data_IF_600807720036
#
_entry.id   IF_600807720036
#
_cell.length_a   1.000
_cell.length_b   1.000
_cell.length_c   1.000
_cell.angle_alpha   90.00
_cell.angle_beta   90.00
_cell.angle_gamma   90.00
#
_symmetry.space_group_name_H-M   'P 1'
#
loop_
_entity.id
_entity.type
_entity.pdbx_description
1 polymer ?
#
# COMPACT_ATOMS: atom_id res chain seq x y z
N UNK A 1 9.71 -13.76 7.56
CA UNK A 1 10.08 -13.22 9.33
C UNK A 1 12.03 -13.41 8.73
N UNK A 2 12.29 -15.07 8.88
CA UNK A 2 13.33 -15.01 8.79
C UNK A 2 14.63 -14.96 8.08
N UNK A 3 14.25 -14.52 6.75
CA UNK A 3 15.27 -13.73 6.22
C UNK A 3 15.41 -12.21 6.15
N UNK A 4 14.22 -11.63 6.51
CA UNK A 4 13.85 -10.04 6.92
C UNK A 4 15.00 -9.64 8.54
N UNK A 5 15.00 -11.25 9.50
CA UNK A 5 15.58 -10.71 10.54
C UNK A 5 17.07 -10.91 10.33
N UNK A 6 17.45 -12.36 9.43
CA UNK A 6 18.91 -12.25 8.79
C UNK A 6 19.64 -10.99 8.18
N UNK A 7 18.55 -10.64 7.37
CA UNK A 7 19.13 -9.03 6.57
C UNK A 7 19.65 -7.83 8.54
N UNK A 8 18.93 -7.74 8.74
CA UNK A 8 18.61 -7.04 9.78
C UNK A 8 20.01 -6.97 10.69
N UNK A 9 20.00 -8.41 11.38
CA UNK A 9 21.41 -9.52 12.30
C UNK A 9 22.31 -8.61 11.53
N UNK A 10 22.68 -9.24 9.82
CA UNK A 10 24.10 -8.74 9.25
C UNK A 10 24.28 -7.57 8.79
N UNK A 11 23.42 -6.62 8.80
CA UNK A 11 23.85 -5.10 8.40
C UNK A 11 23.72 -4.49 10.08
N UNK A 12 23.30 -4.86 11.33
CA UNK A 12 23.46 -4.02 12.61
C UNK A 12 25.33 -4.67 12.82
N UNK A 13 25.52 -6.15 12.61
CA UNK A 13 26.67 -6.86 12.45
C UNK A 13 28.25 -6.72 12.06
N UNK A 14 27.88 -5.67 10.53
CA UNK A 14 28.81 -5.23 10.35
C UNK A 14 29.61 -3.44 11.10
N UNK A 15 30.73 -3.70 11.44
CA UNK A 15 31.75 -2.82 11.99
C UNK A 15 31.79 -1.71 11.12
N UNK A 16 31.71 -1.51 9.51
CA UNK A 16 31.23 -0.69 8.94
C UNK A 16 30.15 -0.79 7.82
N UNK A 17 29.44 -0.10 6.98
CA UNK A 17 28.50 -0.11 6.48
C UNK A 17 29.07 1.29 5.17
N UNK A 18 29.49 0.49 4.05
CA UNK A 18 29.87 1.39 2.76
C UNK A 18 28.67 1.06 1.80
N UNK A 19 29.19 2.37 0.68
CA UNK A 19 27.91 2.50 -0.09
C UNK A 19 28.51 1.10 -1.50
N UNK A 20 30.15 1.10 -1.44
CA UNK A 20 30.64 0.01 -2.75
C UNK A 20 30.45 -1.34 -2.34
N UNK A 21 29.93 -1.90 -0.73
CA UNK A 21 30.24 -3.21 -0.72
C UNK A 21 28.79 -3.50 -0.07
N UNK A 22 28.14 -2.74 0.44
CA UNK A 22 26.94 -2.85 1.19
C UNK A 22 25.48 -2.40 0.85
N UNK A 23 25.41 -1.73 -0.51
CA UNK A 23 24.48 -0.90 -1.44
C UNK A 23 23.19 -1.89 -1.77
N UNK A 24 23.67 -3.39 -2.03
CA UNK A 24 22.94 -4.04 -2.63
C UNK A 24 22.10 -5.18 -1.32
N UNK A 25 22.85 -4.95 -0.33
CA UNK A 25 22.20 -5.66 1.32
C UNK A 25 21.15 -4.63 1.41
N UNK A 26 21.73 -3.28 1.61
CA UNK A 26 20.51 -2.01 2.05
C UNK A 26 19.09 -2.34 0.54
N UNK A 27 19.19 -2.37 -0.08
CA UNK A 27 18.21 -2.34 -1.31
C UNK A 27 17.09 -3.89 -0.72
N UNK A 28 18.05 -4.79 -0.20
CA UNK A 28 17.42 -6.44 -0.45
C UNK A 28 16.76 -6.15 1.12
N UNK A 29 17.01 -5.23 1.69
CA UNK A 29 16.69 -5.09 3.37
C UNK A 29 15.08 -4.04 3.24
N UNK A 30 15.73 -2.77 2.56
CA UNK A 30 14.14 -2.07 2.15
C UNK A 30 13.40 -2.71 1.18
N UNK A 31 13.51 -3.27 0.52
CA UNK A 31 12.64 -3.88 -0.63
C UNK A 31 12.55 -5.01 -0.57
N UNK A 32 12.74 -5.57 0.67
CA UNK A 32 12.06 -7.39 1.01
C UNK A 32 11.32 -7.48 2.16
N UNK A 33 10.21 -7.62 1.52
CA UNK A 33 8.57 -7.94 1.62
C UNK A 33 8.12 -9.35 2.50
N UNK A 34 7.91 -9.78 3.80
CA UNK A 34 7.87 -10.60 4.43
C UNK A 34 6.52 -11.53 4.05
N UNK A 35 6.41 -12.46 3.56
CA UNK A 35 5.02 -13.36 3.16
C UNK A 35 4.64 -14.53 4.26
N UNK A 36 3.63 -13.90 4.80
CA UNK A 36 3.18 -14.34 5.64
C UNK A 36 2.22 -15.53 5.37
N UNK A 37 1.88 -16.49 6.22
CA UNK A 37 0.95 -17.75 5.48
C UNK A 37 -0.83 -17.40 6.03
N UNK A 38 -1.66 -18.07 4.85
CA UNK A 38 -2.75 -17.57 5.73
C UNK A 38 -3.50 -17.86 6.93
N UNK A 39 -4.21 -17.24 7.39
CA UNK A 39 -4.99 -17.87 8.76
C UNK A 39 -5.79 -18.67 8.20
N UNK A 40 -6.87 -19.72 9.00
CA UNK A 40 -7.80 -20.72 8.17
C UNK A 40 -8.85 -19.71 8.23
N UNK A 41 -9.57 -18.98 9.10
CA UNK A 41 -10.58 -18.24 7.96
C UNK A 41 -9.80 -17.33 7.30
N UNK A 42 -8.98 -16.77 6.90
CA UNK A 42 -8.46 -16.04 5.25
C UNK A 42 -8.17 -17.05 4.35
N UNK A 43 -8.20 -18.36 4.41
CA UNK A 43 -8.25 -19.96 3.49
C UNK A 43 -9.61 -19.61 3.47
N UNK A 44 -10.44 -19.64 4.12
CA UNK A 44 -12.12 -20.11 3.54
C UNK A 44 -12.26 -18.60 3.21
N UNK A 45 -12.45 -17.70 3.19
CA UNK A 45 -12.38 -16.27 2.42
C UNK A 45 -12.30 -16.58 1.18
N UNK A 46 -10.59 -16.55 1.26
CA UNK A 46 -10.02 -17.13 -0.57
C UNK A 46 -10.20 -18.54 -1.04
N UNK A 47 -10.61 -19.07 -0.96
CA UNK A 47 -11.52 -20.07 -1.61
C UNK A 47 -13.17 -19.32 -2.05
N UNK A 48 -13.56 -18.78 -1.61
CA UNK A 48 -14.87 -18.65 -1.47
C UNK A 48 -14.55 -17.28 -3.18
N UNK A 49 -13.51 -16.84 -3.17
CA UNK A 49 -13.26 -15.93 -4.58
C UNK A 49 -13.32 -16.17 -4.99
N UNK A 50 -13.30 -15.66 -6.75
CA UNK A 50 -13.14 -15.76 -8.14
C UNK A 50 -12.27 -15.54 -8.09
N UNK A 51 -11.03 -16.23 -9.05
CA UNK A 51 -9.22 -16.25 -8.62
C UNK A 51 -8.97 -15.98 -10.21
N UNK A 52 -8.10 -14.73 -10.53
CA UNK A 52 -7.65 -14.63 -11.50
C UNK A 52 -5.74 -14.62 -11.61
N UNK A 53 -5.23 -14.31 -12.27
CA UNK A 53 -3.68 -13.94 -12.41
C UNK A 53 -3.24 -12.56 -13.47
N UNK A 54 -2.86 -11.27 -12.76
CA UNK A 54 -2.04 -10.48 -13.80
C UNK A 54 -0.90 -10.60 -13.56
N UNK A 55 0.11 -9.88 -14.78
CA UNK A 55 1.35 -9.78 -14.53
C UNK A 55 2.06 -8.03 -14.86
N UNK A 56 2.90 -7.64 -13.99
CA UNK A 56 3.18 -6.47 -14.12
C UNK A 56 4.79 -6.84 -14.71
N UNK A 57 5.75 -5.91 -15.59
CA UNK A 57 7.05 -5.76 -15.31
C UNK A 57 8.10 -5.57 -14.20
N UNK A 58 8.82 -6.31 -13.63
CA UNK A 58 9.78 -5.70 -12.79
C UNK A 58 10.95 -5.02 -13.51
N UNK A 59 10.93 -3.73 -13.95
CA UNK A 59 12.07 -3.31 -14.88
C UNK A 59 13.36 -2.89 -14.00
N UNK A 60 13.18 -3.29 -12.33
CA UNK A 60 14.28 -3.05 -11.64
C UNK A 60 15.04 -3.69 -10.91
N UNK A 61 14.83 -4.83 -10.64
CA UNK A 61 15.12 -5.88 -9.50
C UNK A 61 15.34 -7.08 -10.64
N UNK A 62 14.52 -7.22 -11.39
CA UNK A 62 14.42 -8.86 -11.79
C UNK A 62 14.34 -8.62 -13.30
N UNK A 63 14.27 -8.07 -13.86
CA UNK A 63 13.93 -7.54 -15.31
C UNK A 63 12.41 -8.09 -15.77
N UNK A 64 12.05 -9.44 -15.18
CA UNK A 64 10.81 -10.28 -15.31
C UNK A 64 9.90 -9.52 -15.36
N UNK A 65 8.86 -10.74 -15.99
CA UNK A 65 7.27 -10.94 -15.69
C UNK A 65 6.75 -10.79 -14.32
N UNK A 66 6.64 -10.40 -13.45
CA UNK A 66 5.96 -10.95 -12.09
C UNK A 66 3.97 -11.25 -12.20
N UNK A 67 3.90 -12.59 -12.05
CA UNK A 67 2.49 -12.82 -11.56
C UNK A 67 1.96 -12.59 -10.41
N UNK A 68 0.99 -12.03 -10.11
CA UNK A 68 -0.01 -11.62 -9.38
C UNK A 68 -1.42 -11.95 -9.07
N UNK A 69 -1.53 -12.98 -7.97
CA UNK A 69 -3.57 -13.41 -7.79
C UNK A 69 -3.90 -12.01 -7.92
N UNK A 70 -5.30 -11.69 -8.02
CA UNK A 70 -6.07 -11.21 -7.84
C UNK A 70 -7.78 -11.76 -7.13
N UNK A 71 -8.27 -11.36 -6.48
CA UNK A 71 -9.42 -12.23 -5.98
C UNK A 71 -10.82 -11.05 -5.82
N UNK A 72 -11.58 -11.72 -6.38
CA UNK A 72 -12.65 -10.88 -6.51
C UNK A 72 -13.87 -12.04 -6.05
N UNK A 73 -14.55 -11.07 -5.15
CA UNK A 73 -16.37 -12.06 -4.26
C UNK A 73 -16.92 -10.62 -5.19
N UNK A 74 -18.38 -11.32 -4.97
CA UNK A 74 -19.71 -10.49 -5.50
C UNK A 74 -19.72 -9.78 -6.70
N UNK A 75 -20.80 -9.92 -7.16
CA UNK A 75 -20.85 -9.33 -8.66
C UNK A 75 -22.02 -8.69 -9.18
N UNK A 76 -21.97 -7.76 -8.00
CA UNK A 76 -22.75 -6.08 -8.42
C UNK A 76 -21.77 -5.00 -9.10
N UNK A 77 -22.35 -4.70 -9.64
CA UNK A 77 -22.35 -2.77 -10.63
C UNK A 77 -20.67 -2.64 -9.87
N UNK A 78 -21.04 -2.33 -8.55
CA UNK A 78 -20.22 -0.95 -8.24
C UNK A 78 -18.61 -1.67 -7.79
N UNK A 79 -18.02 -1.16 -7.53
CA UNK A 79 -16.35 -1.98 -8.02
C UNK A 79 -15.89 -1.60 -6.48
N UNK A 80 -15.34 -2.28 -5.82
CA UNK A 80 -14.72 -1.74 -4.46
C UNK A 80 -12.99 -2.22 -4.61
N UNK A 81 -11.91 -1.50 -4.91
CA UNK A 81 -11.36 -2.20 -4.91
C UNK A 81 -9.50 -2.05 -3.50
N UNK A 82 -9.06 -3.63 -2.98
CA UNK A 82 -8.84 -3.25 -1.81
C UNK A 82 -7.00 -3.03 -2.23
N UNK A 83 -6.24 -2.04 -1.48
CA UNK A 83 -4.51 -2.39 -1.56
C UNK A 83 -4.10 -2.62 -0.60
N UNK A 84 -3.56 -3.53 -0.32
CA UNK A 84 -2.97 -3.93 1.31
C UNK A 84 -1.28 -2.70 1.11
N UNK A 85 -1.32 -3.24 2.47
CA UNK A 85 0.55 -2.20 2.73
C UNK A 85 1.34 -3.50 2.25
N UNK A 86 2.83 -2.59 2.83
CA UNK A 86 4.13 -3.53 3.02
C UNK A 86 4.11 -5.00 4.07
N UNK A 87 4.20 -6.41 3.42
CA UNK A 87 4.32 -7.34 4.00
C UNK A 87 2.95 -7.92 4.36
N UNK A 88 1.70 -7.15 3.51
CA UNK A 88 1.04 -7.61 4.14
C UNK A 88 0.36 -8.36 2.23
N UNK A 89 -1.09 -8.80 2.65
CA UNK A 89 -1.89 -9.33 1.66
C UNK A 89 -3.33 -9.36 1.13
N UNK A 90 -3.88 -9.88 0.46
CA UNK A 90 -5.24 -9.13 0.49
C UNK A 90 -6.13 -9.73 1.21
N UNK A 91 -5.77 -10.99 2.05
CA UNK A 91 -6.58 -11.58 2.96
C UNK A 91 -6.35 -11.04 4.41
N UNK A 92 -5.66 -9.90 4.54
CA UNK A 92 -5.99 -9.25 5.76
C UNK A 92 -6.77 -8.30 6.15
N UNK A 93 -7.42 -8.04 4.48
CA UNK A 93 -8.61 -7.26 4.49
C UNK A 93 -9.89 -8.04 4.71
N UNK A 94 -9.73 -9.50 5.37
CA UNK A 94 -10.69 -10.20 5.38
C UNK A 94 -12.23 -10.09 6.56
N UNK A 95 -12.00 -9.21 7.13
CA UNK A 95 -13.22 -8.80 7.96
C UNK A 95 -14.02 -7.59 6.99
N UNK A 96 -13.15 -6.42 6.55
CA UNK A 96 -13.81 -5.80 5.64
C UNK A 96 -14.63 -6.03 4.68
N UNK A 97 -13.48 -7.64 3.61
CA UNK A 97 -14.60 -7.88 2.98
C UNK A 97 -15.60 -8.96 3.26
N UNK A 98 -16.06 -9.75 4.34
CA UNK A 98 -17.05 -10.14 4.83
C UNK A 98 -18.41 -8.76 4.84
N UNK A 99 -17.75 -7.74 5.75
CA UNK A 99 -18.83 -7.33 5.78
C UNK A 99 -19.62 -6.10 4.52
N UNK A 100 -18.58 -6.14 3.60
CA UNK A 100 -18.68 -5.05 2.40
C UNK A 100 -19.72 -7.03 1.40
N UNK A 101 -19.42 -7.90 1.77
CA UNK A 101 -19.84 -8.66 0.82
C UNK A 101 -21.48 -8.74 1.53
N UNK A 102 -22.64 -8.78 2.61
CA UNK A 102 -23.58 -8.40 2.94
C UNK A 102 -24.45 -6.70 1.96
N UNK A 103 -23.35 -6.18 1.34
CA UNK A 103 -23.88 -5.59 0.20
C UNK A 103 -23.86 -6.21 -1.25
N UNK A 104 -25.23 -7.00 -1.53
CA UNK A 104 -24.93 -7.94 -3.51
C UNK A 104 -24.84 -6.38 -4.57
N UNK A 105 -24.79 -5.26 -3.96
CA UNK A 105 -24.38 -4.40 -5.30
C UNK A 105 -23.11 -4.52 -5.69
N UNK A 106 -22.50 -4.80 -4.83
CA UNK A 106 -20.62 -4.72 -4.72
C UNK A 106 -19.85 -5.75 -5.49
N UNK A 107 -18.99 -5.54 -6.10
CA UNK A 107 -17.97 -6.50 -6.55
C UNK A 107 -16.76 -5.98 -6.03
N UNK A 108 -16.09 -6.66 -5.12
CA UNK A 108 -15.04 -6.69 -3.88
C UNK A 108 -14.03 -7.13 -4.55
N UNK A 109 -12.85 -6.13 -5.09
CA UNK A 109 -11.73 -6.66 -5.75
C UNK A 109 -10.31 -6.58 -4.91
N UNK A 110 -9.71 -7.13 -4.43
CA UNK A 110 -8.50 -7.23 -3.88
C UNK A 110 -7.57 -8.35 -4.68
N UNK A 111 -5.80 -7.74 -3.98
CA UNK A 111 -4.68 -8.87 -4.43
C UNK A 111 -3.86 -9.02 -4.13
N UNK A 112 -2.93 -10.05 -4.10
CA UNK A 112 -1.20 -9.51 -3.20
C UNK A 112 -0.62 -9.10 -4.42
N UNK A 113 -0.17 -7.71 -4.06
CA UNK A 113 0.87 -7.32 -4.94
C UNK A 113 2.19 -7.89 -5.13
N UNK A 114 2.86 -7.48 -6.37
CA UNK A 114 4.36 -8.36 -6.76
C UNK A 114 5.20 -8.24 -5.41
N UNK A 115 5.74 -9.52 -4.96
CA UNK A 115 6.89 -9.47 -4.39
C UNK A 115 6.04 -9.92 -3.19
N UNK A 116 4.89 -9.42 -2.58
CA UNK A 116 3.99 -10.15 -1.12
C UNK A 116 3.09 -11.10 -1.38
N UNK A 117 2.35 -11.50 -0.17
CA UNK A 117 1.51 -12.94 -0.08
C UNK A 117 1.92 -13.89 -1.17
N UNK A 118 1.04 -14.59 -1.97
CA UNK A 118 1.38 -15.58 -3.07
C UNK A 118 1.45 -15.03 -4.79
N UNK A 119 1.59 -13.42 -4.37
CA UNK A 119 2.47 -12.88 -5.45
C UNK A 119 3.93 -13.55 -6.32
N UNK A 120 4.63 -12.96 -7.32
CA UNK A 120 5.62 -13.57 -7.63
C UNK A 120 6.71 -12.30 -7.20
N UNK A 121 7.78 -12.67 -7.42
CA UNK A 121 8.81 -11.93 -6.76
C UNK A 121 9.66 -11.99 -5.54
N UNK A 122 10.26 -11.75 -5.19
CA UNK A 122 11.49 -11.50 -4.03
C UNK A 122 11.48 -10.27 -3.01
N UNK A 123 11.49 -9.06 -4.23
CA UNK A 123 11.36 -7.83 -3.47
C UNK A 123 10.14 -7.49 -4.19
N UNK A 124 9.75 -5.98 -3.14
CA UNK A 124 8.52 -5.04 -3.67
C UNK A 124 9.05 -3.97 -3.93
N UNK A 125 8.39 -2.65 -4.16
CA UNK A 125 8.40 -1.23 -4.28
C UNK A 125 7.28 -0.77 -5.03
N UNK A 126 7.03 0.44 -3.84
CA UNK A 126 5.97 1.18 -4.88
C UNK A 126 5.26 1.06 -5.91
N UNK A 127 6.31 1.07 -7.00
CA UNK A 127 6.12 1.35 -8.28
C UNK A 127 5.37 -0.12 -8.84
N UNK A 128 6.37 -1.20 -8.57
CA UNK A 128 4.93 -2.61 -8.75
C UNK A 128 3.46 -2.76 -7.87
N UNK A 129 3.49 -2.23 -7.09
CA UNK A 129 2.13 -1.59 -6.70
C UNK A 129 1.61 -0.50 -7.22
N UNK A 130 1.48 0.41 -8.13
CA UNK A 130 0.97 1.44 -8.81
C UNK A 130 0.95 0.60 -10.25
N UNK A 131 1.37 -0.48 -10.80
CA UNK A 131 1.33 -0.87 -11.91
C UNK A 131 0.54 -1.93 -11.78
N UNK A 132 0.23 -2.46 -10.63
CA UNK A 132 -0.47 -3.79 -10.07
C UNK A 132 -2.25 -2.93 -10.18
N UNK A 133 -2.52 -1.73 -9.41
CA UNK A 133 -3.50 -1.39 -9.73
C UNK A 133 -4.62 -0.69 -10.85
N UNK A 134 -2.83 0.05 -11.42
CA UNK A 134 -3.04 -0.08 -12.75
C UNK A 134 -3.85 -1.18 -13.79
N UNK A 135 -3.12 -2.50 -13.76
CA UNK A 135 -3.24 -3.48 -14.27
C UNK A 135 -5.01 -3.87 -13.90
N UNK A 136 -5.14 -3.74 -12.63
CA UNK A 136 -6.78 -4.13 -12.61
C UNK A 136 -7.10 -3.57 -13.24
N UNK A 137 -7.62 -1.61 -12.76
CA UNK A 137 -8.23 -0.88 -13.52
C UNK A 137 -8.35 -1.49 -14.69
N UNK A 138 -7.35 -1.97 -15.47
CA UNK A 138 -6.86 -1.70 -17.37
C UNK A 138 -8.09 -3.36 -17.14
N UNK A 139 -8.30 -4.49 -16.44
CA UNK A 139 -8.28 -5.51 -16.49
C UNK A 139 -10.16 -5.50 -16.23
N UNK A 140 -10.19 -5.22 -14.94
CA UNK A 140 -11.94 -4.78 -14.75
C UNK A 140 -12.66 -3.68 -14.74
N UNK A 141 -12.06 -2.48 -14.71
CA UNK A 141 -12.73 -1.50 -14.94
C UNK A 141 -12.24 -0.37 -13.97
N UNK A 142 -12.70 0.94 -14.23
CA UNK A 142 -12.65 1.94 -13.11
C UNK A 142 -13.18 1.54 -11.61
N UNK A 143 -12.49 1.60 -10.50
CA UNK A 143 -13.12 1.39 -9.19
C UNK A 143 -14.21 2.51 -8.64
N UNK A 144 -15.56 2.56 -8.69
CA UNK A 144 -15.94 3.45 -7.67
C UNK A 144 -15.33 3.75 -6.36
N UNK A 145 -14.67 3.16 -5.69
CA UNK A 145 -13.99 3.19 -4.55
C UNK A 145 -13.12 2.40 -4.09
N UNK A 146 -11.73 3.17 -3.98
CA UNK A 146 -10.36 2.27 -3.51
C UNK A 146 -10.36 2.83 -1.98
N UNK A 147 -10.04 1.59 -1.62
CA UNK A 147 -9.14 1.47 -0.28
C UNK A 147 -7.84 0.88 -0.10
N UNK A 148 -6.90 1.90 0.31
CA UNK A 148 -4.83 1.07 0.03
C UNK A 148 -4.95 1.45 2.23
N UNK A 149 -4.32 0.73 2.43
CA UNK A 149 -3.71 0.48 3.46
C UNK A 149 -1.98 0.69 3.53
N UNK A 150 -1.38 2.11 4.11
CA UNK A 150 -0.68 2.48 4.35
C UNK A 150 0.33 2.38 3.36
N UNK A 151 1.20 1.49 2.85
CA UNK A 151 2.08 1.59 0.67
C UNK A 151 0.80 1.27 0.43
N UNK A 152 -0.16 0.89 0.49
CA UNK A 152 -1.59 0.66 -0.92
C UNK A 152 -2.33 1.68 -1.00
N UNK A 153 -2.17 2.41 0.23
CA UNK A 153 -3.36 3.99 -0.06
C UNK A 153 -1.95 4.68 -1.18
N UNK A 154 -1.01 5.01 -0.37
CA UNK A 154 -0.14 5.95 -1.57
C UNK A 154 -0.24 5.41 -3.13
N UNK A 155 0.19 4.07 -3.34
CA UNK A 155 -0.31 3.25 -4.30
C UNK A 155 -1.65 3.90 -5.15
N UNK A 156 -2.43 3.94 -4.52
CA UNK A 156 -3.91 4.08 -5.16
C UNK A 156 -3.69 5.70 -5.57
N UNK A 157 -3.47 6.40 -4.78
CA UNK A 157 -3.47 7.78 -4.75
C UNK A 157 -2.62 8.09 -6.11
N UNK A 158 -1.28 7.61 -6.49
CA UNK A 158 -0.18 7.88 -7.62
C UNK A 158 -0.49 7.00 -8.71
N UNK A 159 -1.33 5.39 -8.56
CA UNK A 159 -2.13 5.07 -9.62
C UNK A 159 -3.19 5.73 -10.44
N UNK A 160 -4.21 6.46 -9.76
CA UNK A 160 -5.23 7.09 -10.04
C UNK A 160 -5.05 8.52 -10.42
N UNK A 161 -4.05 9.16 -10.17
CA UNK A 161 -3.13 10.64 -10.78
C UNK A 161 -2.78 10.02 -12.16
N UNK A 162 -2.07 9.01 -12.24
CA UNK A 162 -1.04 8.34 -13.58
C UNK A 162 -2.46 8.63 -14.73
N UNK A 163 -3.43 7.80 -14.15
CA UNK A 163 -4.46 7.80 -15.24
C UNK A 163 -5.56 8.56 -15.37
N UNK A 164 -5.69 9.69 -14.89
CA UNK A 164 -6.11 11.19 -14.50
C UNK A 164 -7.72 10.94 -14.69
N UNK A 165 -8.05 10.07 -14.04
CA UNK A 165 -9.59 9.47 -13.56
C UNK A 165 -9.93 9.40 -12.43
N UNK A 166 -11.29 9.55 -11.12
CA UNK A 166 -11.31 9.67 -9.91
C UNK A 166 -12.56 9.10 -9.74
N UNK A 167 -12.02 7.79 -8.95
CA UNK A 167 -12.92 7.19 -8.32
C UNK A 167 -14.18 7.79 -7.70
N UNK A 168 -15.31 7.73 -7.72
CA UNK A 168 -16.23 8.49 -6.37
C UNK A 168 -15.55 8.78 -4.90
N UNK A 169 -15.11 7.87 -4.44
CA UNK A 169 -14.53 7.79 -3.12
C UNK A 169 -12.89 6.86 -2.89
N UNK A 170 -12.16 7.66 -2.81
CA UNK A 170 -10.86 7.18 -2.06
C UNK A 170 -10.90 7.24 -0.81
N UNK A 171 -10.41 5.99 -0.21
CA UNK A 171 -10.13 5.63 1.45
C UNK A 171 -8.98 5.50 1.71
N UNK A 172 -7.72 5.84 2.18
CA UNK A 172 -6.88 5.66 3.04
C UNK A 172 -6.87 5.28 3.99
N UNK A 173 -6.41 4.27 5.04
CA UNK A 173 -5.39 3.44 6.30
C UNK A 173 -4.82 3.92 6.56
N UNK A 174 -4.23 4.31 7.50
CA UNK A 174 -3.19 4.86 8.09
C UNK A 174 -1.88 5.08 6.75
N UNK A 175 -2.39 6.07 5.99
CA UNK A 175 -1.58 5.83 4.16
C UNK A 175 0.29 6.46 4.83
N UNK A 176 1.13 6.06 3.97
CA UNK A 176 2.26 6.61 3.94
C UNK A 176 2.33 7.30 3.09
N UNK A 177 3.19 8.22 4.07
CA UNK A 177 3.03 10.12 3.40
C UNK A 177 4.17 10.54 2.89
N UNK A 178 5.46 10.05 3.16
CA UNK A 178 6.83 10.17 2.51
C UNK A 178 7.34 9.09 2.99
N UNK A 179 7.97 8.10 1.37
CA UNK A 179 8.70 7.23 0.90
C UNK A 179 10.41 7.48 1.81
N UNK A 180 10.82 8.64 1.13
CA UNK A 180 12.07 9.19 1.28
C UNK A 180 12.34 9.13 3.00
N UNK A 181 11.47 9.45 4.02
CA UNK A 181 11.62 9.48 5.13
C UNK A 181 11.08 7.77 6.14
N UNK A 182 10.11 7.29 5.50
CA UNK A 182 9.89 5.84 5.35
C UNK A 182 11.65 4.73 5.61
N UNK A 183 11.87 5.14 4.50
CA UNK A 183 13.21 4.62 3.81
C UNK A 183 14.71 4.60 4.97
N UNK A 184 14.38 6.26 5.63
CA UNK A 184 15.49 6.92 5.96
C UNK A 184 15.61 5.90 7.20
N UNK A 185 14.23 6.01 7.84
CA UNK A 185 13.74 5.23 9.24
C UNK A 185 14.12 4.06 9.38
N UNK A 186 14.01 3.08 8.15
CA UNK A 186 13.97 1.83 7.98
C UNK A 186 15.91 1.65 8.20
N UNK A 187 16.46 2.94 7.51
CA UNK A 187 17.97 2.42 7.16
C UNK A 187 18.36 2.73 8.58
N UNK A 188 18.13 4.04 9.87
CA UNK A 188 18.42 4.45 11.04
C UNK A 188 18.47 3.24 11.81
N UNK A 189 17.63 2.30 11.31
CA UNK A 189 17.00 1.12 12.28
C UNK A 189 17.86 0.07 12.55
N UNK A 190 19.04 -0.10 11.42
CA UNK A 190 20.01 -0.92 10.88
C UNK A 190 21.18 -0.07 11.28
N UNK A 191 21.64 1.04 11.70
CA UNK A 191 22.75 1.75 12.19
C UNK A 191 23.24 2.22 10.53
N UNK A 192 22.80 2.25 9.33
CA UNK A 192 23.08 3.23 8.03
C UNK A 192 23.59 4.20 8.46
N UNK A 193 24.87 4.42 7.68
CA UNK A 193 25.35 5.91 8.36
C UNK A 193 24.89 7.04 7.18
N UNK A 194 24.55 8.29 7.63
CA UNK A 194 23.89 9.45 7.13
C UNK A 194 24.24 9.58 5.42
N UNK A 195 25.56 9.11 5.93
CA UNK A 195 26.43 9.46 4.05
C UNK A 195 26.07 8.54 3.05
N UNK A 196 25.85 7.48 3.25
CA UNK A 196 25.51 5.67 2.92
C UNK A 196 24.08 5.89 2.75
N UNK A 197 23.23 6.42 3.53
CA UNK A 197 21.63 6.99 3.02
C UNK A 197 22.07 7.94 2.31
N UNK A 198 22.28 9.04 1.84
CA UNK A 198 22.34 9.90 1.18
C UNK A 198 22.69 9.10 -0.80
N UNK A 199 23.98 8.51 -0.29
CA UNK A 199 24.06 8.02 -1.96
C UNK A 199 22.90 6.73 -2.33
N UNK A 200 22.55 5.93 -1.37
CA UNK A 200 21.14 5.47 -1.73
C UNK A 200 20.17 6.47 -2.37
N UNK A 201 19.94 7.33 -1.87
CA UNK A 201 18.87 8.57 -2.35
C UNK A 201 19.53 8.55 -3.46
N UNK A 202 20.38 8.75 -4.27
CA UNK A 202 21.30 9.32 -5.29
C UNK A 202 21.38 7.68 -5.91
N UNK A 203 21.43 6.89 -5.37
CA UNK A 203 21.15 5.37 -6.45
C UNK A 203 19.98 4.76 -6.63
N UNK A 204 18.34 5.42 -5.96
CA UNK A 204 17.54 5.81 -5.98
C UNK A 204 16.92 6.35 -7.14
N UNK A 205 17.35 7.35 -7.41
CA UNK A 205 17.09 8.48 -7.97
C UNK A 205 17.86 7.82 -9.43
N UNK A 206 19.21 6.99 -10.03
CA UNK A 206 19.14 6.58 -10.76
C UNK A 206 18.90 5.50 -11.38
N UNK A 207 18.05 4.69 -10.69
CA UNK A 207 18.00 3.40 -10.86
C UNK A 207 16.20 3.65 -11.56
N UNK A 208 15.79 4.59 -10.75
CA UNK A 208 14.18 4.55 -10.92
C UNK A 208 13.77 5.88 -11.86
N UNK A 209 15.00 6.50 -11.95
CA UNK A 209 15.05 8.08 -12.68
C UNK A 209 13.90 8.44 -12.34
N UNK A 210 13.65 8.26 -11.16
CA UNK A 210 12.93 9.36 -10.66
C UNK A 210 12.98 9.74 -9.38
N UNK A 211 12.86 11.10 -8.85
CA UNK A 211 13.28 11.80 -8.05
C UNK A 211 12.49 10.90 -6.45
N UNK A 212 13.73 10.31 -5.54
CA UNK A 212 12.30 9.83 -4.14
C UNK A 212 11.38 11.05 -3.48
N UNK A 213 12.16 12.10 -3.63
CA UNK A 213 10.91 13.28 -3.25
C UNK A 213 9.40 13.56 -3.76
N UNK A 214 9.53 12.98 -5.18
CA UNK A 214 8.47 12.48 -5.78
C UNK A 214 7.23 12.00 -5.27
N UNK A 215 7.48 10.95 -4.40
CA UNK A 215 6.99 9.93 -3.51
C UNK A 215 6.48 10.39 -2.55
N UNK A 216 5.96 11.56 -2.43
CA UNK A 216 5.42 12.21 -1.75
C UNK A 216 3.44 12.34 -1.78
N UNK A 217 2.97 11.83 -0.56
CA UNK A 217 1.44 12.25 -1.24
C UNK A 217 1.11 13.88 -1.54
N UNK A 218 1.76 14.93 -0.62
CA UNK A 218 1.10 16.26 -1.37
C UNK A 218 1.77 15.98 -2.93
N UNK A 219 2.87 15.86 -3.29
CA UNK A 219 3.32 16.14 -5.17
C UNK A 219 2.74 15.02 -5.96
N UNK A 220 2.14 13.73 -4.89
CA UNK A 220 1.19 13.01 -5.77
C UNK A 220 -0.74 12.85 -5.80
N UNK A 221 -1.23 13.57 -4.99
CA UNK A 221 -2.61 14.16 -4.80
C UNK A 221 -2.68 14.82 -5.79
N UNK A 222 -3.03 15.00 -6.83
CA UNK A 222 -3.38 15.97 -8.07
C UNK A 222 -5.32 15.62 -8.09
N UNK A 223 -5.96 15.58 -7.17
CA UNK A 223 -7.01 15.83 -7.60
C UNK A 223 -8.03 16.94 -7.34
N UNK A 224 -8.89 17.00 -7.70
CA UNK A 224 -9.60 18.11 -7.63
C UNK A 224 -10.27 18.31 -6.13
N UNK A 225 -10.45 19.92 -5.40
CA UNK A 225 -11.48 19.42 -4.60
C UNK A 225 -12.81 19.30 -4.46
N UNK A 226 -13.31 18.31 -5.43
CA UNK A 226 -14.70 18.04 -5.49
C UNK A 226 -14.29 16.46 -5.09
N UNK A 227 -13.13 16.01 -4.82
CA UNK A 227 -12.85 14.81 -4.88
C UNK A 227 -13.45 13.58 -3.69
N UNK A 228 -13.80 13.06 -2.89
CA UNK A 228 -14.54 12.46 -1.71
C UNK A 228 -13.44 11.63 -1.55
N UNK A 229 -12.53 11.99 -0.51
CA UNK A 229 -11.54 11.35 0.20
C UNK A 229 -11.82 11.21 1.85
N UNK A 230 -12.11 10.10 2.39
CA UNK A 230 -11.72 9.75 3.58
C UNK A 230 -10.74 9.09 4.36
N UNK A 231 -9.74 10.01 5.06
CA UNK A 231 -8.18 9.41 5.77
C UNK A 231 -8.62 9.22 7.14
N UNK A 232 -8.86 7.61 7.51
CA UNK A 232 -8.58 7.33 8.73
C UNK A 232 -6.96 7.01 9.39
N UNK A 233 -6.85 7.70 10.69
CA UNK A 233 -5.61 7.49 11.28
C UNK A 233 -5.17 7.68 12.69
N UNK A 234 -4.20 7.22 13.06
CA UNK A 234 -3.58 7.45 14.56
C UNK A 234 -2.84 8.01 14.51
N UNK A 235 -3.05 9.00 15.78
CA UNK A 235 -1.80 10.12 16.13
C UNK A 235 -0.51 9.41 16.71
N UNK A 236 -0.63 8.24 17.44
CA UNK A 236 0.36 7.45 17.66
C UNK A 236 1.00 6.51 16.98
N UNK A 237 0.61 6.21 15.94
CA UNK A 237 1.34 5.90 14.61
C UNK A 237 2.69 5.72 14.95
N UNK A 238 3.45 4.61 15.10
CA UNK A 238 5.01 5.04 14.74
C UNK A 238 5.53 4.23 13.42
N UNK A 239 4.60 4.15 12.55
CA UNK A 239 5.00 3.48 11.15
C UNK A 239 4.43 4.47 10.05
N UNK A 240 3.53 5.25 10.12
CA UNK A 240 3.46 6.47 9.54
C UNK A 240 3.07 7.63 10.15
N UNK A 241 4.79 8.56 10.95
CA UNK A 241 4.22 8.88 12.10
C UNK A 241 3.20 10.18 11.79
N UNK A 242 2.50 11.18 12.74
CA UNK A 242 1.25 11.76 12.19
C UNK A 242 2.40 13.49 11.76
N UNK A 243 3.62 13.47 12.10
CA UNK A 243 4.24 14.96 11.92
C UNK A 243 4.57 14.74 10.37
N UNK A 244 4.20 13.90 9.24
CA UNK A 244 4.17 13.63 8.22
C UNK A 244 2.73 13.74 7.65
N UNK A 245 2.24 12.85 8.31
CA UNK A 245 0.25 13.50 7.84
C UNK A 245 -0.09 14.70 7.95
N UNK A 246 0.33 15.52 8.94
CA UNK A 246 -0.19 16.46 9.34
C UNK A 246 -0.25 17.47 8.44
N UNK A 247 1.14 18.09 8.00
CA UNK A 247 0.93 18.73 6.93
C UNK A 247 0.29 18.65 5.50
N UNK A 248 -0.04 17.67 4.70
CA UNK A 248 -0.35 16.46 4.05
C UNK A 248 -1.93 17.22 4.43
N UNK A 249 -2.86 17.36 5.23
CA UNK A 249 -3.92 17.45 5.72
C UNK A 249 -4.09 18.99 5.49
N UNK A 250 -3.02 19.66 6.00
CA UNK A 250 -2.74 21.25 6.11
C UNK A 250 -3.24 21.86 4.53
N UNK A 251 -2.47 21.22 3.91
CA UNK A 251 -2.30 21.12 2.25
C UNK A 251 -3.76 21.04 1.28
N UNK A 252 -4.55 20.15 1.85
CA UNK A 252 -5.77 19.27 1.72
C UNK A 252 -6.83 19.49 2.38
N UNK A 253 -7.17 20.53 2.68
CA UNK A 253 -8.48 20.39 4.17
C UNK A 253 -9.60 19.83 3.67
N UNK A 254 -9.84 19.56 1.96
CA UNK A 254 -10.86 18.96 1.48
C UNK A 254 -11.13 17.26 2.00
N UNK A 255 -10.05 17.01 2.65
CA UNK A 255 -9.90 15.36 3.34
C UNK A 255 -10.72 15.24 4.30
N UNK A 256 -11.50 14.63 4.36
CA UNK A 256 -11.90 14.21 5.51
C UNK A 256 -11.39 13.09 6.42
N UNK A 257 -10.61 13.52 7.23
CA UNK A 257 -9.50 12.77 8.02
C UNK A 257 -10.11 13.23 9.33
N UNK A 258 -9.94 11.43 10.11
CA UNK A 258 -10.54 10.76 10.82
C UNK A 258 -9.44 9.94 12.14
N UNK A 259 -9.07 11.02 13.26
CA UNK A 259 -8.20 10.24 14.26
C UNK A 259 -8.97 9.38 14.48
N UNK A 260 -8.10 7.95 14.59
CA UNK A 260 -8.79 6.92 15.68
C UNK A 260 -7.64 6.62 16.20
N UNK A 261 -7.79 7.12 17.95
CA UNK A 261 -7.04 6.67 18.98
C UNK A 261 -6.70 5.80 19.62
N UNK A 262 -5.15 5.44 19.48
CA UNK A 262 -4.28 4.43 19.90
C UNK A 262 -5.12 2.62 19.40
N UNK A 263 -5.08 2.86 18.38
CA UNK A 263 -5.86 1.59 17.30
C UNK A 263 -4.54 0.49 17.05
N UNK A 264 -3.68 1.86 16.35
CA UNK A 264 -2.24 1.48 15.49
C UNK A 264 -2.56 0.61 14.16
N UNK A 265 -1.27 0.93 13.66
CA UNK A 265 -0.99 0.72 11.99
C UNK A 265 -1.71 -0.48 11.40
N UNK A 266 -1.75 -1.45 11.88
CA UNK A 266 -2.03 -2.84 11.44
C UNK A 266 -3.76 -3.04 11.93
N UNK A 267 -3.84 -2.64 13.21
CA UNK A 267 -5.04 -2.87 13.79
C UNK A 267 -6.13 -2.25 13.46
N UNK A 268 -5.93 -1.06 12.32
CA UNK A 268 -7.00 -0.42 12.03
C UNK A 268 -7.99 -1.62 11.12
N UNK A 269 -7.02 -1.96 10.05
CA UNK A 269 -7.99 -3.22 9.12
C UNK A 269 -9.02 -3.80 9.79
N UNK A 270 -8.56 -4.08 11.30
CA UNK A 270 -9.86 -4.96 11.93
C UNK A 270 -10.91 -3.96 13.01
N UNK A 271 -10.63 -3.34 13.52
CA UNK A 271 -11.25 -1.95 13.75
C UNK A 271 -12.93 -2.10 13.49
N UNK A 272 -13.87 -2.52 14.59
CA UNK A 272 -15.01 -2.47 13.98
C UNK A 272 -15.03 -0.84 13.87
N UNK A 273 -14.28 0.14 14.34
CA UNK A 273 -15.23 1.75 14.34
C UNK A 273 -14.46 2.07 12.62
N UNK A 274 -13.30 1.83 12.41
CA UNK A 274 -12.78 2.16 11.03
C UNK A 274 -13.94 1.05 10.38
N UNK A 275 -14.30 0.08 10.43
CA UNK A 275 -14.94 -0.40 9.10
C UNK A 275 -16.39 0.00 9.17
N UNK A 276 -17.20 0.46 10.31
CA UNK A 276 -18.28 1.05 10.21
C UNK A 276 -18.50 2.24 9.59
N UNK A 277 -17.20 3.10 9.67
CA UNK A 277 -16.82 4.39 8.60
C UNK A 277 -16.56 4.18 7.29
N UNK A 278 -16.23 3.50 6.92
CA UNK A 278 -15.82 2.45 5.54
C UNK A 278 -17.09 2.32 4.96
N UNK A 279 -17.97 1.45 5.55
CA UNK A 279 -19.38 0.78 5.40
C UNK A 279 -20.55 2.10 5.46
N UNK A 280 -20.42 3.13 5.94
CA UNK A 280 -21.24 4.49 5.59
C UNK A 280 -20.80 5.21 4.49
N UNK A 281 -19.34 5.18 3.93
CA UNK A 281 -19.22 5.71 2.96
C UNK A 281 -19.42 5.22 1.66
N UNK A 282 -19.47 3.68 2.08
CA UNK A 282 -20.16 2.81 0.68
C UNK A 282 -21.56 2.85 0.88
N UNK A 283 -22.19 2.92 1.55
CA UNK A 283 -23.57 2.97 1.67
C UNK A 283 -24.16 5.13 0.94
N UNK A 284 -23.39 5.40 1.06
CA UNK A 284 -23.48 6.84 0.18
C UNK A 284 -23.66 7.06 -0.71
N UNK A 285 -22.50 5.57 -1.30
CA UNK A 285 -22.49 5.75 -2.90
C UNK A 285 -23.71 5.44 -3.66
N UNK A 286 -24.38 4.73 -2.68
CA UNK A 286 -25.40 3.98 -3.46
C UNK A 286 -26.74 4.83 -3.29
N UNK A 287 -26.83 5.96 -2.56
CA UNK A 287 -27.94 6.69 -2.67
C UNK A 287 -27.83 8.04 -3.97
N UNK A 288 -26.05 8.46 -3.91
CA UNK A 288 -26.21 9.04 -4.96
C UNK A 288 -26.01 8.99 -6.01
N UNK A 289 -26.21 7.84 -7.01
CA UNK A 289 -26.60 6.97 -8.06
C UNK A 289 -27.92 6.52 -8.22
#
# INVERSE_FOLDING_TARGET
MKKLKQSVEYLKSLEKISVAENIHDIWSYICYSPKMPLRHHQEQLIELASKNKLTVKDEFFSDHLLSFPVFRWGAGKDIVLLTHGWGSKAADFSILIEQLLENPELTIIAFDAPGNGEAEGELSNLILYIEAVQAIITAYGMPDITIGHSLGAMANVAALANIKHEPTWIISLTPLVNLKANFAASMDYVDVPRDVQEHFFQNFEKKFNMKIAYFHLNSLYTFHNSQQHLLLYDKEDKIAPYDYLQSYLEDHPQIEAINLNAIGHEKILRSPEAIALILEKVKTLQSEK
#
